data_IF_961075896142
#
_entry.id   IF_961075896142
#
_cell.length_a   1.000
_cell.length_b   1.000
_cell.length_c   1.000
_cell.angle_alpha   90.00
_cell.angle_beta   90.00
_cell.angle_gamma   90.00
#
_symmetry.space_group_name_H-M   'P 1'
#
loop_
_entity.id
_entity.type
_entity.pdbx_description
1 polymer ?
#
# COMPACT_ATOMS: atom_id res chain seq x y z
N UNK A 1 -22.23 11.39 0.85
CA UNK A 1 -20.89 10.46 0.92
C UNK A 1 -19.87 10.34 0.21
N UNK A 2 -18.79 10.19 0.46
CA UNK A 2 -16.89 10.01 -0.24
C UNK A 2 -17.20 8.37 -0.13
N UNK A 3 -17.02 8.19 -1.04
CA UNK A 3 -16.05 6.87 -1.27
C UNK A 3 -15.06 6.06 0.26
N UNK A 4 -14.46 7.49 0.60
CA UNK A 4 -13.42 7.27 1.76
C UNK A 4 -14.48 6.67 2.82
N UNK A 5 -15.69 7.62 3.10
CA UNK A 5 -16.73 7.77 4.18
C UNK A 5 -17.20 5.91 4.23
N UNK A 6 -17.37 5.93 3.04
CA UNK A 6 -18.01 4.23 3.20
C UNK A 6 -16.91 3.35 3.26
N UNK A 7 -16.39 3.34 2.82
CA UNK A 7 -14.64 2.66 3.24
C UNK A 7 -14.68 2.60 4.66
N UNK A 8 -14.55 3.74 5.14
CA UNK A 8 -14.00 4.30 6.85
C UNK A 8 -15.22 3.11 7.30
N UNK A 9 -16.71 3.21 7.13
CA UNK A 9 -17.45 2.66 7.87
C UNK A 9 -17.76 0.89 7.89
N UNK A 10 -17.01 0.49 6.40
CA UNK A 10 -17.16 -0.85 6.08
C UNK A 10 -15.25 -1.42 7.11
N UNK A 11 -14.63 -0.57 7.44
CA UNK A 11 -13.65 -0.78 8.30
C UNK A 11 -14.14 -1.44 9.78
N UNK A 12 -14.98 -0.30 10.30
CA UNK A 12 -15.59 -0.13 11.77
C UNK A 12 -16.28 -1.43 11.99
N UNK A 13 -17.34 -2.30 10.78
CA UNK A 13 -18.08 -2.86 10.35
C UNK A 13 -16.61 -4.27 10.38
N UNK A 14 -15.96 -4.42 10.04
CA UNK A 14 -15.11 -5.70 10.14
C UNK A 14 -14.05 -5.15 11.11
N UNK A 15 -14.25 -4.19 11.97
CA UNK A 15 -13.18 -4.18 13.37
C UNK A 15 -12.03 -4.19 13.16
N UNK A 16 -11.52 -3.25 11.82
CA UNK A 16 -10.11 -2.74 11.46
C UNK A 16 -10.39 -1.55 12.23
N UNK A 17 -9.65 -0.67 13.23
CA UNK A 17 -9.86 0.54 13.88
C UNK A 17 -8.91 1.50 13.23
N UNK A 18 -8.99 2.27 12.21
CA UNK A 18 -8.10 3.24 11.98
C UNK A 18 -8.60 4.52 13.11
N UNK A 19 -9.61 4.39 13.91
CA UNK A 19 -9.61 5.73 14.88
C UNK A 19 -9.85 7.08 14.81
N UNK A 20 -10.10 8.12 14.91
CA UNK A 20 -10.85 9.30 14.46
C UNK A 20 -10.07 10.02 13.32
N UNK A 21 -10.81 10.29 12.53
CA UNK A 21 -10.20 10.82 10.94
C UNK A 21 -9.56 11.91 11.76
N UNK A 22 -8.32 12.40 10.93
CA UNK A 22 -7.28 13.79 11.73
C UNK A 22 -7.82 15.09 10.72
N UNK A 23 -8.32 14.94 9.85
CA UNK A 23 -8.96 15.95 9.02
C UNK A 23 -9.85 15.89 8.04
N UNK A 24 -10.83 16.53 6.94
CA UNK A 24 -11.49 16.26 5.68
C UNK A 24 -10.53 15.95 4.81
N UNK A 25 -11.10 15.32 4.16
CA UNK A 25 -10.56 14.93 2.92
C UNK A 25 -9.43 15.62 1.87
N UNK A 26 -8.19 15.56 1.68
CA UNK A 26 -7.48 16.38 0.63
C UNK A 26 -7.06 15.54 -0.92
N UNK A 27 -6.42 16.37 -1.49
CA UNK A 27 -6.17 15.74 -2.56
C UNK A 27 -4.76 14.67 -2.42
N UNK A 28 -4.81 13.53 -3.07
CA UNK A 28 -3.74 12.48 -3.10
C UNK A 28 -2.86 12.15 -4.26
N UNK A 29 -3.06 13.37 -5.45
CA UNK A 29 -2.78 13.36 -6.57
C UNK A 29 -3.05 12.92 -7.54
N UNK A 30 -2.74 13.22 -9.05
CA UNK A 30 -3.27 12.38 -10.12
C UNK A 30 -4.55 12.09 -10.21
N UNK A 31 -5.63 12.95 -9.10
CA UNK A 31 -6.68 12.85 -9.38
C UNK A 31 -7.21 11.76 -8.19
N UNK A 32 -6.71 11.01 -7.39
CA UNK A 32 -7.09 10.85 -6.15
C UNK A 32 -7.36 11.43 -5.22
N UNK A 33 -7.80 10.97 -4.32
CA UNK A 33 -8.31 11.35 -2.45
C UNK A 33 -7.64 10.49 -1.59
N UNK A 34 -7.43 11.49 -0.62
CA UNK A 34 -6.97 11.06 0.73
C UNK A 34 -7.77 10.95 1.88
N UNK A 35 -7.63 10.44 3.17
CA UNK A 35 -8.00 11.00 4.14
C UNK A 35 -7.07 10.38 5.15
N UNK A 36 -6.52 11.03 6.20
CA UNK A 36 -6.16 10.31 7.29
C UNK A 36 -6.58 10.34 8.22
N UNK A 37 -6.22 9.01 9.07
CA UNK A 37 -6.66 8.65 10.28
C UNK A 37 -5.83 8.73 11.36
N UNK A 38 -6.16 8.35 12.84
CA UNK A 38 -5.15 8.01 13.91
C UNK A 38 -4.48 6.83 13.70
N UNK A 39 -4.74 5.88 13.34
CA UNK A 39 -4.04 4.64 13.04
C UNK A 39 -3.51 4.33 11.63
N UNK A 40 -3.93 4.91 10.66
CA UNK A 40 -4.09 4.49 9.53
C UNK A 40 -4.74 5.60 8.30
N UNK A 41 -4.27 5.87 7.01
CA UNK A 41 -4.77 6.27 6.01
C UNK A 41 -5.82 5.54 4.73
N UNK A 42 -6.67 6.14 4.55
CA UNK A 42 -7.65 5.75 3.50
C UNK A 42 -7.54 6.50 2.29
N UNK A 43 -7.04 5.70 0.82
CA UNK A 43 -6.87 6.45 -0.38
C UNK A 43 -7.96 6.41 -1.08
N UNK A 44 -8.24 7.41 -2.14
CA UNK A 44 -9.52 6.86 -2.88
C UNK A 44 -8.85 7.19 -4.57
N UNK A 45 -8.89 6.26 -5.34
CA UNK A 45 -8.83 6.57 -7.38
C UNK A 45 -9.74 6.29 -7.94
N UNK A 46 -9.80 6.77 -8.78
CA UNK A 46 -11.28 6.10 -9.69
C UNK A 46 -10.82 4.89 -10.24
N UNK A 47 -9.36 4.34 -10.28
CA UNK A 47 -9.53 2.84 -11.10
C UNK A 47 -9.28 1.94 -10.10
N UNK A 48 -8.79 2.25 -8.93
CA UNK A 48 -8.74 1.46 -7.97
C UNK A 48 -9.73 1.17 -7.12
N UNK A 49 -10.41 2.19 -6.24
CA UNK A 49 -11.43 2.55 -5.45
C UNK A 49 -10.55 3.02 -3.84
N UNK A 50 -11.56 2.54 -2.89
CA UNK A 50 -10.95 3.44 -1.70
C UNK A 50 -10.37 2.10 -1.00
N UNK A 51 -8.92 2.27 -0.28
CA UNK A 51 -8.52 1.10 0.24
C UNK A 51 -7.87 1.87 0.94
N UNK A 52 -7.49 1.50 2.54
CA UNK A 52 -6.29 1.59 3.72
C UNK A 52 -5.44 1.19 3.38
N UNK A 53 -4.64 1.32 4.29
CA UNK A 53 -3.31 1.69 4.51
C UNK A 53 -2.92 2.01 5.75
N UNK A 54 -2.24 1.21 6.11
CA UNK A 54 -2.15 1.28 8.01
C UNK A 54 -0.96 0.56 8.35
N UNK A 55 -0.62 1.00 9.90
CA UNK A 55 0.53 -0.06 10.57
C UNK A 55 2.03 0.65 10.27
N UNK A 56 2.61 -0.38 9.63
CA UNK A 56 3.92 -0.27 9.65
C UNK A 56 4.10 -0.32 7.83
N UNK A 57 3.22 -1.37 7.50
CA UNK A 57 3.03 -0.67 6.07
C UNK A 57 2.80 0.75 5.33
N UNK A 58 2.23 1.16 6.03
CA UNK A 58 1.79 2.88 5.62
C UNK A 58 3.38 3.93 6.34
N UNK A 59 4.05 3.26 7.11
CA UNK A 59 4.95 4.27 7.47
C UNK A 59 6.01 4.06 6.24
N UNK A 60 6.11 2.78 5.56
CA UNK A 60 6.80 2.36 4.47
C UNK A 60 6.80 2.87 3.00
N UNK A 61 5.45 3.07 2.87
CA UNK A 61 4.82 3.57 1.54
C UNK A 61 4.56 5.30 2.06
N UNK A 62 4.29 5.77 2.70
CA UNK A 62 4.55 7.35 2.98
C UNK A 62 6.21 7.71 2.78
N UNK A 63 7.51 7.02 3.25
CA UNK A 63 8.73 7.20 2.73
C UNK A 63 8.83 6.73 1.14
N UNK A 64 7.60 5.73 0.26
CA UNK A 64 8.58 6.08 -0.62
C UNK A 64 7.39 7.15 -1.63
N UNK A 65 7.13 7.98 -0.91
CA UNK A 65 6.24 8.90 -1.72
C UNK A 65 4.77 8.56 -1.50
N UNK A 66 4.45 7.53 -1.46
CA UNK A 66 2.82 7.05 -1.15
C UNK A 66 2.41 7.11 -2.99
N UNK A 67 1.02 8.01 -2.95
CA UNK A 67 0.28 7.33 -4.25
C UNK A 67 1.27 8.63 -5.08
N UNK A 68 2.00 9.32 -4.82
CA UNK A 68 3.20 10.15 -5.66
C UNK A 68 4.12 10.14 -5.99
N UNK A 69 5.14 11.13 -6.17
CA UNK A 69 6.60 10.18 -6.63
C UNK A 69 7.72 10.55 -5.36
N UNK A 70 8.45 9.51 -5.47
CA UNK A 70 9.09 9.28 -4.57
C UNK A 70 10.00 9.84 -4.25
N UNK A 71 10.49 10.70 -3.01
CA UNK A 71 11.19 11.89 -2.53
C UNK A 71 12.93 11.55 -2.83
N UNK A 72 13.39 10.31 -3.00
CA UNK A 72 14.54 10.04 -3.53
C UNK A 72 14.96 9.79 -4.96
N UNK A 73 13.70 9.35 -6.16
CA UNK A 73 13.73 9.07 -7.06
C UNK A 73 13.32 10.23 -8.02
N UNK A 74 12.24 10.84 -7.98
CA UNK A 74 11.37 12.03 -8.37
C UNK A 74 10.17 10.91 -8.86
N UNK A 75 10.27 9.39 -8.97
CA UNK A 75 9.21 8.67 -9.75
C UNK A 75 8.48 8.15 -9.25
N UNK A 76 7.09 8.15 -9.85
CA UNK A 76 5.75 7.16 -9.38
C UNK A 76 6.39 5.55 -9.32
N UNK A 77 6.59 5.30 -7.81
CA UNK A 77 6.93 3.76 -8.07
C UNK A 77 6.08 3.11 -7.76
N UNK A 78 4.82 3.41 -6.48
CA UNK A 78 3.50 2.48 -5.96
C UNK A 78 2.64 2.73 -6.35
N UNK A 79 2.46 3.57 -6.65
CA UNK A 79 0.95 4.30 -7.22
C UNK A 79 -0.39 4.18 -5.95
N UNK A 80 -1.19 4.24 -6.34
CA UNK A 80 -3.01 4.10 -5.44
C UNK A 80 -3.00 2.91 -4.42
N UNK A 81 -3.01 2.32 -3.37
CA UNK A 81 -3.13 0.98 -2.99
C UNK A 81 -4.76 0.33 -3.91
N UNK A 82 -4.52 -1.12 -4.13
CA UNK A 82 -5.19 -1.68 -4.69
C UNK A 82 -6.27 -2.94 -4.05
N UNK A 83 -6.09 -2.83 -2.83
CA UNK A 83 -5.84 -4.22 -1.80
C UNK A 83 -5.92 -3.25 -0.22
N UNK A 84 -6.73 -3.56 0.41
CA UNK A 84 -6.96 -3.42 1.65
C UNK A 84 -5.27 -3.82 2.52
N UNK A 85 -5.18 -3.43 3.27
CA UNK A 85 -4.00 -4.29 3.92
C UNK A 85 -4.63 -5.75 4.68
N UNK A 86 -4.24 -6.48 4.20
CA UNK A 86 -4.60 -7.75 4.48
C UNK A 86 -3.56 -8.46 5.02
N UNK A 87 -3.42 -9.75 5.82
CA UNK A 87 -2.64 -10.89 6.17
C UNK A 87 -1.83 -11.48 5.18
N UNK A 88 -0.45 -11.85 4.58
CA UNK A 88 -0.19 -13.20 3.97
C UNK A 88 -0.67 -14.45 4.23
N UNK A 89 -0.88 -15.31 2.92
CA UNK A 89 -1.53 -16.75 3.19
C UNK A 89 -1.02 -17.47 4.35
N UNK A 90 0.16 -17.56 4.69
CA UNK A 90 0.91 -17.68 5.84
C UNK A 90 0.19 -17.44 7.70
N UNK A 91 -0.82 -16.11 6.82
CA UNK A 91 -1.57 -15.15 7.84
C UNK A 91 0.01 -14.77 9.15
N UNK A 92 0.73 -14.14 8.38
CA UNK A 92 2.16 -14.05 9.38
C UNK A 92 2.45 -12.70 9.32
N UNK A 93 2.37 -12.17 7.97
CA UNK A 93 2.96 -11.05 7.65
C UNK A 93 1.62 -9.63 6.84
N UNK A 94 2.15 -8.16 7.20
CA UNK A 94 0.39 -7.63 6.73
C UNK A 94 1.32 -7.48 5.32
N UNK A 95 0.21 -7.25 4.31
CA UNK A 95 0.92 -7.02 2.85
C UNK A 95 -0.36 -5.87 2.45
N UNK A 96 0.11 -5.20 1.74
CA UNK A 96 -0.62 -4.12 1.05
C UNK A 96 -0.26 -4.17 -0.65
N UNK A 97 -1.13 -4.33 -1.54
CA UNK A 97 -0.53 -4.24 -3.31
C UNK A 97 -1.06 -2.94 -3.78
N UNK A 98 -0.33 -2.38 -5.17
CA UNK A 98 -0.62 -1.28 -5.11
C UNK A 98 -0.51 -1.23 -6.65
N UNK A 99 -0.85 -0.50 -7.39
CA UNK A 99 -0.66 -0.23 -9.07
C UNK A 99 0.38 -0.78 -9.43
N UNK A 100 1.49 -0.06 -8.94
CA UNK A 100 2.92 -0.90 -9.75
C UNK A 100 4.04 -1.39 -8.77
N UNK A 101 3.55 -1.25 -7.06
CA UNK A 101 4.31 -2.40 -6.67
C UNK A 101 3.70 -2.89 -4.97
N UNK A 102 4.47 -3.62 -4.39
CA UNK A 102 3.40 -4.38 -3.45
C UNK A 102 4.24 -4.03 -2.03
N UNK A 103 4.01 -3.68 -1.03
CA UNK A 103 4.60 -3.26 0.54
C UNK A 103 4.50 -4.71 1.18
N UNK A 104 5.12 -6.03 1.86
CA UNK A 104 4.80 -6.19 2.75
C UNK A 104 5.61 -5.60 4.18
N UNK A 105 5.15 -6.46 5.47
CA UNK A 105 5.91 -6.18 6.53
C UNK A 105 6.53 -7.51 6.98
N UNK A 106 7.67 -7.82 7.24
CA UNK A 106 8.52 -9.07 7.88
C UNK A 106 9.18 -8.97 9.19
N UNK A 107 8.15 -9.46 10.30
CA UNK A 107 8.96 -9.02 11.55
C UNK A 107 10.22 -9.09 11.68
N UNK A 108 10.85 -9.14 12.06
CA UNK A 108 13.19 -8.78 12.69
C UNK A 108 13.16 -8.81 11.24
N UNK A 109 13.01 -8.41 9.78
CA UNK A 109 13.47 -8.41 8.71
C UNK A 109 13.26 -6.74 8.59
N UNK A 110 12.07 -6.45 8.74
CA UNK A 110 11.66 -5.35 8.04
C UNK A 110 10.52 -4.93 7.25
N UNK A 111 10.71 -3.96 5.98
CA UNK A 111 9.62 -4.19 4.72
C UNK A 111 10.31 -4.66 3.89
N UNK A 112 9.14 -5.51 3.11
CA UNK A 112 9.75 -6.26 1.78
C UNK A 112 9.10 -5.07 0.78
N UNK A 113 9.39 -4.30 -0.14
CA UNK A 113 9.38 -3.35 -1.21
C UNK A 113 9.26 -4.28 -2.56
N UNK A 114 8.35 -4.41 -3.16
CA UNK A 114 8.97 -4.56 -4.75
C UNK A 114 7.97 -3.59 -5.81
N UNK A 115 8.32 -3.18 -7.02
CA UNK A 115 7.90 -1.77 -8.02
C UNK A 115 8.60 -2.15 -9.21
N UNK A 116 7.95 -1.67 -10.04
CA UNK A 116 8.66 -1.29 -11.30
C UNK A 116 8.63 -2.76 -12.04
N UNK A 117 9.92 -3.40 -13.05
CA UNK A 117 10.05 -4.47 -13.57
C UNK A 117 10.37 -6.02 -12.98
N UNK A 118 10.39 -5.66 -11.14
CA UNK A 118 10.61 -6.22 -10.69
C UNK A 118 9.14 -7.04 -9.90
N UNK A 119 8.22 -6.00 -9.64
CA UNK A 119 7.18 -6.18 -9.40
C UNK A 119 6.29 -6.72 -11.00
N UNK A 120 6.33 -6.42 -12.11
CA UNK A 120 5.72 -6.86 -13.12
C UNK A 120 6.21 -8.09 -13.40
N UNK A 121 7.65 -9.04 -12.71
CA UNK A 121 7.79 -9.71 -13.23
C UNK A 121 7.47 -10.93 -12.00
N UNK A 122 6.70 -10.17 -10.78
CA UNK A 122 6.67 -10.91 -9.66
C UNK A 122 5.19 -11.48 -9.93
N UNK A 123 4.55 -10.32 -10.06
CA UNK A 123 2.84 -10.71 -10.91
C UNK A 123 2.62 -11.63 -11.90
N UNK A 124 3.57 -11.95 -13.04
CA UNK A 124 3.61 -12.76 -13.92
C UNK A 124 4.01 -14.40 -12.94
N UNK A 125 4.54 -14.17 -12.18
CA UNK A 125 4.66 -15.62 -11.33
C UNK A 125 4.06 -15.93 -9.69
N UNK A 126 2.86 -14.83 -10.54
CA UNK A 126 1.46 -15.07 -9.64
C UNK A 126 1.16 -14.06 -7.86
N UNK A 127 2.43 -13.39 -7.91
CA UNK A 127 2.71 -12.49 -7.14
C UNK A 127 2.42 -12.92 -5.66
N UNK A 128 1.79 -12.51 -5.13
CA UNK A 128 1.28 -12.58 -3.49
C UNK A 128 0.98 -14.30 -3.12
N UNK A 129 0.23 -14.80 -4.08
CA UNK A 129 -0.34 -15.89 -3.92
C UNK A 129 0.57 -17.15 -4.62
N UNK A 130 1.86 -16.57 -5.55
CA UNK A 130 2.57 -17.29 -6.41
C UNK A 130 3.85 -18.32 -5.80
N UNK A 131 4.44 -18.61 -6.20
CA UNK A 131 5.31 -19.66 -5.75
C UNK A 131 6.81 -19.04 -4.95
N UNK A 132 6.68 -17.67 -5.92
CA UNK A 132 7.60 -16.43 -5.26
C UNK A 132 7.07 -15.42 -4.05
N UNK A 133 5.82 -15.83 -3.52
CA UNK A 133 5.63 -15.79 -2.28
C UNK A 133 5.71 -13.94 -2.23
N UNK A 134 5.38 -13.76 -1.01
CA UNK A 134 5.14 -12.23 -0.91
C UNK A 134 6.54 -11.58 -0.49
N UNK A 135 6.97 -10.39 -0.82
CA UNK A 135 8.42 -9.79 -0.28
C UNK A 135 9.10 -10.23 0.87
N UNK A 136 10.43 -10.03 1.00
CA UNK A 136 10.94 -10.55 2.62
C UNK A 136 12.16 -9.58 2.62
N UNK A 137 12.36 -8.44 1.73
CA UNK A 137 13.31 -7.44 1.71
C UNK A 137 13.20 -6.52 0.53
N UNK A 138 13.17 -5.14 0.71
CA UNK A 138 13.64 -4.07 0.19
C UNK A 138 14.34 -4.64 -1.23
N UNK A 139 13.79 -4.43 -2.56
CA UNK A 139 14.49 -4.58 -3.67
C UNK A 139 15.73 -3.30 -3.72
N UNK A 140 16.72 -4.10 -3.69
CA UNK A 140 18.29 -3.29 -4.43
C UNK A 140 18.71 -3.24 -5.86
N UNK A 141 18.97 -2.12 -6.28
CA UNK A 141 19.47 -2.27 -7.05
C UNK A 141 20.79 -2.55 -7.20
N UNK A 142 21.50 -3.19 -8.44
CA UNK A 142 22.52 -3.69 -8.42
C UNK A 142 23.35 -3.01 -9.93
N UNK A 143 24.57 -2.65 -10.19
CA UNK A 143 25.26 -1.85 -11.11
C UNK A 143 25.00 -3.21 -12.45
N UNK A 144 24.33 -2.61 -13.35
CA UNK A 144 24.01 -3.68 -14.51
C UNK A 144 22.69 -3.70 -14.73
N UNK A 145 21.48 -3.69 -13.92
CA UNK A 145 20.31 -4.21 -13.85
C UNK A 145 19.88 -5.37 -13.10
#
# INVERSE_FOLDING_TARGET
MTAIDDKYRQLDKANVKLGAPRGPESDAGSGGRMRAYQNGNIYWHPNTGAHEVHGAVLSVYDRMGGPGANPKTGRRELGYPTTDEHRTSDNKYPISVFEWGSISWVSGRGAGVVHGKLYERWQSHGGSEGALGHPICEQTTIPGG
#
